data_IF_202824720077
#
_entry.id   IF_202824720077
#
_cell.length_a   1.000
_cell.length_b   1.000
_cell.length_c   1.000
_cell.angle_alpha   90.00
_cell.angle_beta   90.00
_cell.angle_gamma   90.00
#
_symmetry.space_group_name_H-M   'P 1'
#
loop_
_entity.id
_entity.type
_entity.pdbx_description
1 polymer ?
#
# COMPACT_ATOMS: atom_id res chain seq x y z
N UNK A 1 22.76 6.10 5.22
CA UNK A 1 23.77 7.10 5.05
C UNK A 1 23.11 8.09 6.28
N UNK A 2 24.12 8.76 7.34
CA UNK A 2 24.25 9.28 8.83
C UNK A 2 23.92 10.71 8.50
N UNK A 3 22.46 11.20 8.92
CA UNK A 3 22.26 12.45 8.51
C UNK A 3 22.79 13.35 9.88
N UNK A 4 23.86 14.87 8.90
CA UNK A 4 24.43 15.19 9.76
C UNK A 4 24.31 16.11 10.94
N UNK A 5 24.89 16.04 12.14
CA UNK A 5 23.89 16.14 13.26
C UNK A 5 23.11 18.15 13.67
N UNK A 6 23.69 19.02 12.34
CA UNK A 6 23.24 20.24 11.99
C UNK A 6 21.18 20.02 11.51
N UNK A 7 21.38 19.15 10.66
CA UNK A 7 20.10 18.47 10.30
C UNK A 7 19.16 18.82 11.24
N UNK A 8 18.30 19.93 11.20
CA UNK A 8 17.24 19.61 12.25
C UNK A 8 15.84 18.81 11.72
N UNK A 9 16.19 17.84 11.73
CA UNK A 9 15.71 16.53 11.27
C UNK A 9 14.47 16.49 12.67
N UNK A 10 13.39 15.65 13.04
CA UNK A 10 12.94 15.01 13.52
C UNK A 10 13.47 14.21 14.20
N UNK A 11 13.08 13.73 15.90
CA UNK A 11 14.66 13.06 16.79
C UNK A 11 13.93 11.41 16.12
N UNK A 12 13.10 11.22 15.68
CA UNK A 12 12.46 9.78 15.46
C UNK A 12 13.05 9.32 14.08
N UNK A 13 13.24 10.20 13.18
CA UNK A 13 13.46 9.93 11.99
C UNK A 13 14.96 9.73 11.72
N UNK A 14 16.20 9.90 13.09
CA UNK A 14 17.74 10.17 13.09
C UNK A 14 18.12 8.97 12.54
N UNK A 15 17.89 7.80 12.82
CA UNK A 15 18.32 6.35 12.78
C UNK A 15 17.16 5.64 11.79
N UNK A 16 16.82 5.94 11.27
CA UNK A 16 15.77 5.20 10.28
C UNK A 16 16.61 5.09 8.76
N UNK A 17 16.64 4.02 8.43
CA UNK A 17 17.24 3.96 6.93
C UNK A 17 16.26 3.99 5.73
N UNK A 18 16.24 4.71 4.60
CA UNK A 18 15.45 4.79 3.34
C UNK A 18 15.16 3.43 3.12
N UNK A 19 13.79 3.35 2.78
CA UNK A 19 13.20 2.17 2.23
C UNK A 19 13.26 1.62 0.65
N UNK A 20 13.70 0.50 0.77
CA UNK A 20 14.37 0.22 -0.97
C UNK A 20 14.82 -1.36 -1.71
N UNK A 21 14.47 -1.76 -1.99
CA UNK A 21 15.55 -3.33 -2.11
C UNK A 21 16.40 -2.43 -3.08
N UNK A 22 17.69 -3.13 -3.15
CA UNK A 22 19.00 -2.56 -4.20
C UNK A 22 18.46 -2.81 -5.51
N UNK A 23 18.80 -1.45 -6.39
CA UNK A 23 18.42 -1.82 -7.60
C UNK A 23 19.68 -2.41 -8.37
N UNK A 24 20.55 -3.29 -8.72
CA UNK A 24 21.08 -4.25 -8.69
C UNK A 24 20.43 -4.81 -9.85
N UNK A 25 21.76 -4.07 -11.60
CA UNK A 25 21.83 -4.82 -12.62
C UNK A 25 21.87 -6.14 -12.84
N UNK A 26 21.28 -7.13 -12.73
CA UNK A 26 21.83 -8.76 -12.57
C UNK A 26 20.73 -9.35 -13.39
N UNK A 27 21.57 -10.50 -14.37
CA UNK A 27 20.68 -11.34 -15.54
C UNK A 27 18.66 -11.43 -15.07
N UNK A 28 18.88 -11.76 -13.81
CA UNK A 28 17.35 -12.65 -13.84
C UNK A 28 17.33 -11.34 -11.99
N UNK A 29 15.82 -10.82 -12.35
CA UNK A 29 15.29 -10.08 -11.15
C UNK A 29 14.08 -11.09 -10.91
N UNK A 30 13.99 -11.39 -9.38
CA UNK A 30 12.99 -12.27 -9.18
C UNK A 30 12.87 -11.91 -7.47
N UNK A 31 12.99 -10.60 -6.97
CA UNK A 31 12.97 -9.77 -5.59
C UNK A 31 11.63 -9.04 -5.32
N UNK A 32 11.00 -8.47 -6.45
CA UNK A 32 9.82 -7.67 -6.29
C UNK A 32 8.76 -8.41 -7.03
N UNK A 33 7.38 -8.59 -6.71
CA UNK A 33 6.64 -9.22 -6.85
C UNK A 33 5.79 -8.71 -8.62
N UNK A 34 6.78 -7.91 -9.41
CA UNK A 34 6.00 -7.90 -10.74
C UNK A 34 5.81 -8.54 -11.70
N UNK A 35 4.99 -8.47 -12.59
CA UNK A 35 4.69 -9.35 -13.61
C UNK A 35 6.11 -9.25 -14.92
N UNK A 36 6.28 -10.76 -14.45
CA UNK A 36 7.75 -10.72 -15.55
C UNK A 36 7.23 -10.59 -17.38
N UNK A 37 5.78 -10.49 -17.93
CA UNK A 37 5.36 -9.76 -18.83
C UNK A 37 5.17 -8.76 -19.04
N UNK A 38 6.31 -8.00 -20.13
CA UNK A 38 5.92 -6.68 -20.33
C UNK A 38 4.27 -6.33 -20.93
N UNK A 39 3.53 -4.86 -21.30
CA UNK A 39 2.77 -4.31 -21.86
C UNK A 39 2.82 -5.20 -23.62
N UNK A 40 1.72 -6.01 -23.80
CA UNK A 40 1.49 -6.42 -25.19
C UNK A 40 1.81 -4.75 -26.08
N UNK A 41 2.38 -5.14 -27.62
CA UNK A 41 2.36 -3.92 -28.09
C UNK A 41 1.07 -3.11 -28.45
N UNK A 42 0.18 -3.71 -28.52
CA UNK A 42 -1.28 -3.12 -28.80
C UNK A 42 -1.30 -1.87 -27.32
N UNK A 43 -0.92 -2.64 -25.81
CA UNK A 43 -1.08 -1.71 -24.90
C UNK A 43 -0.18 -0.49 -24.50
N UNK A 44 1.15 -0.91 -25.56
CA UNK A 44 1.89 0.10 -25.47
C UNK A 44 1.46 1.40 -26.30
N UNK A 45 0.96 1.01 -27.77
CA UNK A 45 0.44 2.34 -28.66
C UNK A 45 -0.30 2.98 -28.13
N UNK A 46 -1.11 1.96 -27.37
CA UNK A 46 -2.53 2.82 -26.80
C UNK A 46 -2.01 3.62 -25.49
N UNK A 47 -1.40 3.29 -24.81
CA UNK A 47 -0.90 4.40 -23.70
C UNK A 47 0.13 5.40 -24.45
N UNK A 48 0.68 5.15 -25.31
CA UNK A 48 1.25 6.34 -26.26
C UNK A 48 0.67 7.25 -27.09
N UNK A 49 -0.32 6.89 -27.04
CA UNK A 49 -1.70 7.53 -27.91
C UNK A 49 -1.79 7.85 -26.90
N UNK A 50 -2.77 7.57 -25.80
CA UNK A 50 -3.48 8.48 -24.91
C UNK A 50 -2.39 9.95 -23.91
N UNK A 51 -1.07 9.52 -23.51
CA UNK A 51 -0.15 10.33 -23.51
C UNK A 51 -0.13 11.46 -24.48
N UNK A 52 0.13 11.18 -25.86
CA UNK A 52 0.06 12.16 -26.54
C UNK A 52 -0.93 13.31 -26.47
N UNK A 53 -1.93 12.88 -26.42
CA UNK A 53 -3.12 13.10 -26.21
C UNK A 53 -3.21 14.55 -25.31
N UNK A 54 -2.69 13.79 -24.10
CA UNK A 54 -3.03 14.40 -22.96
C UNK A 54 -2.13 15.20 -22.96
N UNK A 55 -0.84 14.81 -23.98
CA UNK A 55 0.51 15.96 -23.44
C UNK A 55 0.07 17.41 -23.91
N UNK A 56 -0.97 17.61 -24.89
CA UNK A 56 -1.98 18.70 -25.34
C UNK A 56 -1.88 19.52 -24.55
N UNK A 57 -3.07 18.92 -23.41
CA UNK A 57 -3.30 20.29 -21.95
C UNK A 57 -2.56 20.17 -20.97
N UNK A 58 -1.17 19.64 -20.86
CA UNK A 58 -0.48 19.73 -19.70
C UNK A 58 -0.08 20.98 -18.73
N UNK A 59 -0.49 22.25 -19.67
CA UNK A 59 -0.36 23.17 -19.33
C UNK A 59 -1.38 24.08 -18.18
N UNK A 60 -2.55 22.86 -17.97
CA UNK A 60 -3.97 23.08 -17.31
C UNK A 60 -3.69 21.72 -15.81
N UNK A 61 -4.14 21.85 -14.90
CA UNK A 61 -4.83 20.94 -13.92
C UNK A 61 -5.52 19.79 -14.32
N UNK A 62 -5.11 18.25 -14.19
CA UNK A 62 -6.05 17.10 -14.69
C UNK A 62 -7.16 17.49 -13.75
N UNK A 63 -8.31 16.78 -14.26
CA UNK A 63 -9.62 16.38 -13.54
C UNK A 63 -9.02 15.85 -12.05
N UNK A 64 -9.17 16.54 -11.18
CA UNK A 64 -9.17 16.50 -9.55
C UNK A 64 -9.73 15.36 -9.07
N UNK A 65 -10.77 14.88 -9.65
CA UNK A 65 -11.56 13.63 -8.82
C UNK A 65 -10.60 11.98 -10.24
N UNK A 66 -10.65 12.06 -10.78
CA UNK A 66 -9.83 11.17 -11.87
C UNK A 66 -11.22 10.19 -12.26
N UNK A 67 -12.30 11.37 -12.33
CA UNK A 67 -13.56 9.94 -12.46
C UNK A 67 -13.52 9.28 -13.92
N UNK A 68 -13.75 9.52 -14.92
CA UNK A 68 -13.34 8.63 -16.12
C UNK A 68 -12.30 7.43 -15.66
N UNK A 69 -11.20 7.47 -14.86
CA UNK A 69 -10.28 6.47 -14.30
C UNK A 69 -11.47 5.50 -13.54
N UNK A 70 -11.81 6.22 -12.78
CA UNK A 70 -12.62 5.58 -11.31
C UNK A 70 -13.66 4.89 -11.76
N UNK A 71 -14.65 5.52 -12.91
CA UNK A 71 -15.63 4.48 -13.72
C UNK A 71 -15.01 3.33 -14.03
N UNK A 72 -13.78 3.35 -14.99
CA UNK A 72 -12.73 2.41 -15.32
C UNK A 72 -13.05 1.02 -14.72
N UNK A 73 -12.31 1.46 -13.65
CA UNK A 73 -11.77 0.27 -12.62
C UNK A 73 -12.91 0.13 -11.68
N UNK A 74 -14.37 0.67 -11.40
CA UNK A 74 -15.14 0.45 -10.95
C UNK A 74 -15.84 -1.09 -11.86
N UNK A 75 -16.01 -0.63 -13.17
CA UNK A 75 -16.59 -1.37 -14.05
C UNK A 75 -15.60 -2.77 -14.63
N UNK A 76 -14.20 -2.93 -14.55
CA UNK A 76 -13.24 -3.84 -14.25
C UNK A 76 -13.30 -4.67 -13.12
N UNK A 77 -13.58 -3.72 -11.67
CA UNK A 77 -13.74 -4.62 -10.66
C UNK A 77 -15.21 -5.36 -10.64
N UNK A 78 -16.03 -5.07 -10.90
CA UNK A 78 -17.44 -5.63 -11.40
C UNK A 78 -18.46 -5.42 -10.22
N UNK A 79 -19.18 -6.00 -9.59
CA UNK A 79 -20.37 -6.45 -8.31
C UNK A 79 -21.08 -5.55 -8.34
N UNK A 80 -21.35 -4.65 -9.82
CA UNK A 80 -22.52 -3.36 -9.50
C UNK A 80 -21.82 -2.37 -8.68
N UNK A 81 -20.48 -2.26 -8.44
CA UNK A 81 -19.81 -0.81 -8.25
C UNK A 81 -19.65 0.20 -8.76
N UNK A 82 -19.83 1.31 -8.28
CA UNK A 82 -19.48 2.71 -8.96
C UNK A 82 -18.42 3.56 -9.04
N UNK A 83 -18.09 4.49 -9.85
CA UNK A 83 -17.33 5.56 -9.14
C UNK A 83 -17.14 6.22 -7.91
N UNK A 84 -17.90 6.14 -7.30
CA UNK A 84 -18.40 6.94 -6.09
C UNK A 84 -17.80 5.82 -5.08
N UNK A 85 -17.51 4.66 -5.53
CA UNK A 85 -16.84 3.65 -4.18
C UNK A 85 -15.87 3.08 -4.59
N UNK A 86 -15.13 3.52 -5.67
CA UNK A 86 -13.67 3.76 -5.89
C UNK A 86 -13.04 4.93 -5.79
N UNK A 87 -11.87 4.68 -5.52
CA UNK A 87 -10.54 6.22 -5.07
C UNK A 87 -8.91 5.38 -5.65
N UNK A 88 -8.88 6.37 -6.20
CA UNK A 88 -7.49 6.11 -7.46
C UNK A 88 -6.25 7.19 -6.39
N UNK A 89 -4.88 6.40 -6.37
CA UNK A 89 -4.09 7.11 -6.05
C UNK A 89 -3.32 6.84 -6.48
N UNK A 90 -1.38 7.56 -6.27
CA UNK A 90 -0.33 7.04 -6.97
C UNK A 90 0.10 5.75 -6.37
N UNK A 91 0.16 4.47 -6.68
CA UNK A 91 -0.36 3.24 -5.87
C UNK A 91 -0.67 3.19 -4.78
N UNK A 92 -0.75 2.04 -4.54
CA UNK A 92 -0.84 1.28 -3.06
C UNK A 92 -0.65 2.21 -1.56
N UNK A 93 0.94 2.53 -2.03
CA UNK A 93 1.34 3.72 -0.84
C UNK A 93 0.75 4.32 -0.37
N UNK A 94 0.03 5.68 -1.97
CA UNK A 94 -0.32 6.32 -1.23
C UNK A 94 -1.99 6.22 -0.78
N UNK A 95 -2.23 4.97 -1.22
CA UNK A 95 -4.40 4.95 -0.83
C UNK A 95 -3.68 4.25 0.99
N UNK A 96 -3.05 3.56 1.41
CA UNK A 96 -2.08 3.72 2.56
C UNK A 96 -2.33 4.42 3.17
N UNK A 97 -1.19 5.21 2.81
CA UNK A 97 -1.34 6.65 3.37
C UNK A 97 -2.63 7.62 3.78
N UNK A 98 -3.19 7.90 2.78
CA UNK A 98 -4.25 8.30 2.87
C UNK A 98 -5.40 7.88 3.81
N UNK A 99 -5.27 6.81 4.01
CA UNK A 99 -6.77 5.38 5.22
C UNK A 99 -5.71 6.07 6.38
N UNK A 100 -4.69 5.70 6.89
CA UNK A 100 -3.88 6.53 7.95
C UNK A 100 -3.99 7.61 8.11
N UNK A 101 -4.06 8.64 7.57
CA UNK A 101 -4.45 10.00 7.53
C UNK A 101 -5.56 10.16 8.46
N UNK A 102 -6.32 9.92 7.47
CA UNK A 102 -8.10 10.23 7.76
C UNK A 102 -8.61 9.14 8.78
N UNK A 103 -7.90 8.17 9.56
CA UNK A 103 -8.38 6.96 10.27
C UNK A 103 -7.63 6.52 11.32
N UNK A 104 -6.15 6.88 11.06
CA UNK A 104 -5.07 6.59 11.73
C UNK A 104 -4.28 7.96 12.60
N UNK A 105 -3.34 8.12 12.53
CA UNK A 105 -2.80 9.06 12.48
C UNK A 105 -2.40 9.24 14.01
N UNK A 106 -1.84 10.82 14.64
CA UNK A 106 -1.53 10.44 15.84
C UNK A 106 -2.47 10.46 17.00
N UNK A 107 -2.13 9.55 18.23
CA UNK A 107 -2.80 9.14 19.09
C UNK A 107 -4.01 7.76 18.70
N UNK A 108 -3.82 7.12 17.33
CA UNK A 108 -4.49 6.39 16.95
C UNK A 108 -3.44 4.90 17.23
N UNK A 109 -4.41 4.02 17.25
CA UNK A 109 -3.46 2.82 16.83
C UNK A 109 -3.68 1.46 15.77
N UNK A 110 -2.82 1.01 15.09
CA UNK A 110 -2.95 0.23 13.50
C UNK A 110 -2.28 -1.08 14.05
N UNK A 111 -3.36 -2.15 13.60
CA UNK A 111 -2.62 -3.76 14.19
C UNK A 111 -2.51 -4.53 12.51
N UNK A 112 -1.51 -5.23 12.46
CA UNK A 112 -1.90 -6.36 11.92
C UNK A 112 -1.20 -7.71 12.08
N UNK A 113 -0.84 -8.54 11.08
CA UNK A 113 -0.29 -10.03 12.32
C UNK A 113 1.16 -10.41 11.62
N UNK A 114 2.26 -10.40 11.49
CA UNK A 114 3.58 -10.50 11.49
C UNK A 114 3.37 -12.65 11.35
N UNK A 115 4.48 -12.68 9.97
CA UNK A 115 4.97 -12.32 9.09
C UNK A 115 3.71 -11.48 7.90
N UNK A 116 4.17 -10.15 7.48
CA UNK A 116 2.93 -9.00 6.41
C UNK A 116 4.19 -8.40 5.78
N UNK A 117 3.32 -7.53 5.20
CA UNK A 117 3.95 -6.59 4.27
C UNK A 117 4.86 -5.79 4.84
N UNK A 118 5.69 -5.40 4.77
CA UNK A 118 7.13 -4.32 5.22
C UNK A 118 6.42 -3.59 5.20
N UNK A 119 5.57 -2.58 4.78
CA UNK A 119 5.00 -0.97 4.15
C UNK A 119 4.49 -0.85 5.48
N UNK A 120 3.59 -1.69 5.93
CA UNK A 120 2.61 -0.98 6.97
C UNK A 120 2.95 -0.37 8.14
N UNK A 121 4.16 -0.63 8.66
CA UNK A 121 5.23 -0.19 9.90
C UNK A 121 5.34 0.71 9.70
N UNK A 122 5.73 0.94 8.20
CA UNK A 122 6.60 2.61 7.37
C UNK A 122 5.36 3.59 7.41
N UNK A 123 3.90 3.29 6.77
CA UNK A 123 3.37 3.83 6.63
C UNK A 123 2.40 4.51 8.09
N UNK A 124 2.72 3.43 9.26
CA UNK A 124 2.33 3.70 10.34
C UNK A 124 3.10 5.20 10.69
N UNK A 125 4.21 5.17 10.89
CA UNK A 125 5.36 5.96 11.37
C UNK A 125 4.99 6.98 10.75
N UNK A 126 5.20 7.07 9.32
CA UNK A 126 5.00 8.31 8.40
C UNK A 126 3.71 9.20 8.62
N UNK A 127 2.77 8.20 9.38
CA UNK A 127 1.36 8.93 9.90
C UNK A 127 1.31 9.27 10.96
N UNK A 128 2.33 8.84 12.27
CA UNK A 128 2.52 8.65 13.21
C UNK A 128 0.99 7.85 13.82
N UNK A 129 0.68 7.22 13.35
CA UNK A 129 0.00 6.14 13.53
C UNK A 129 0.63 4.91 14.55
N UNK A 130 0.69 4.40 15.97
CA UNK A 130 1.01 3.67 16.59
C UNK A 130 0.40 2.14 15.89
N UNK A 131 1.95 1.35 16.16
CA UNK A 131 1.58 0.31 15.30
C UNK A 131 1.79 -0.92 16.56
N UNK A 132 1.05 -1.76 16.10
CA UNK A 132 1.19 -2.98 16.88
C UNK A 132 1.21 -4.56 16.10
N UNK A 133 2.11 -5.45 16.46
CA UNK A 133 1.95 -6.53 15.12
C UNK A 133 1.56 -8.08 16.39
N UNK A 134 0.49 -8.56 16.18
CA UNK A 134 0.18 -9.92 16.57
C UNK A 134 1.34 -10.82 15.98
N UNK A 135 0.98 -12.06 15.85
CA UNK A 135 2.03 -12.98 15.17
C UNK A 135 0.72 -14.15 14.39
N UNK A 136 1.01 -14.62 12.95
CA UNK A 136 0.80 -15.78 12.42
C UNK A 136 1.25 -17.12 13.12
N UNK A 137 0.38 -18.06 12.64
CA UNK A 137 1.01 -19.44 13.05
C UNK A 137 1.99 -19.92 12.32
N UNK A 138 2.57 -20.86 12.80
CA UNK A 138 3.86 -21.26 12.49
C UNK A 138 3.24 -22.22 10.71
N UNK A 139 2.17 -22.31 10.38
CA UNK A 139 1.89 -22.11 9.10
C UNK A 139 1.41 -21.14 8.39
N UNK A 140 2.10 -20.07 8.62
CA UNK A 140 1.32 -18.70 8.11
C UNK A 140 -0.02 -18.24 7.97
N UNK A 141 -0.66 -18.96 8.48
CA UNK A 141 -2.32 -18.51 8.67
C UNK A 141 -2.48 -17.43 9.23
N UNK A 142 -3.41 -16.95 9.61
CA UNK A 142 -4.29 -15.74 10.42
C UNK A 142 -4.46 -17.00 11.83
N UNK A 143 -3.90 -16.51 13.10
CA UNK A 143 -4.33 -17.34 14.41
C UNK A 143 -6.09 -16.49 15.20
N UNK A 144 -6.82 -16.96 14.20
CA UNK A 144 -8.37 -15.98 14.50
C UNK A 144 -8.42 -15.82 15.82
N UNK A 145 -9.10 -16.74 16.71
CA UNK A 145 -8.75 -16.25 18.41
C UNK A 145 -7.53 -15.15 19.08
N UNK A 146 -6.25 -15.58 18.50
CA UNK A 146 -5.07 -14.40 18.90
C UNK A 146 -5.64 -13.59 18.13
N UNK A 147 -5.96 -13.45 17.13
CA UNK A 147 -6.14 -12.26 16.52
C UNK A 147 -7.23 -10.95 17.06
N UNK A 148 -8.84 -11.94 17.38
CA UNK A 148 -9.07 -11.29 17.77
C UNK A 148 -9.21 -10.46 19.61
N UNK A 149 -8.34 -12.05 20.04
CA UNK A 149 -7.65 -11.52 21.59
C UNK A 149 -6.95 -10.17 21.57
N UNK A 150 -5.92 -9.73 20.32
CA UNK A 150 -5.32 -8.78 20.02
C UNK A 150 -6.02 -7.46 19.71
N UNK A 151 -7.07 -7.44 18.78
CA UNK A 151 -7.96 -6.31 18.62
C UNK A 151 -8.54 -5.80 19.61
N UNK A 152 -9.21 -7.04 20.77
CA UNK A 152 -9.78 -6.74 21.81
C UNK A 152 -9.20 -5.97 23.06
N UNK A 153 -7.81 -5.90 22.85
CA UNK A 153 -6.93 -5.81 24.15
C UNK A 153 -6.28 -4.29 23.80
N UNK A 154 -6.30 -4.13 22.29
CA UNK A 154 -5.44 -3.27 22.02
C UNK A 154 -6.53 -2.15 21.48
N UNK A 155 -7.70 -1.90 21.36
CA UNK A 155 -8.67 -1.41 20.32
C UNK A 155 -8.15 -0.45 19.34
N UNK A 156 -7.30 -1.49 18.35
CA UNK A 156 -6.58 -0.11 17.17
C UNK A 156 -8.13 0.12 16.02
N UNK A 157 -7.68 1.45 15.86
CA UNK A 157 -8.54 2.31 14.94
C UNK A 157 -8.45 1.78 13.37
N UNK A 158 -7.28 1.24 13.13
CA UNK A 158 -6.88 0.49 11.95
C UNK A 158 -7.19 -0.77 11.87
N UNK A 159 -7.01 -1.94 11.64
CA UNK A 159 -6.70 -3.58 11.09
C UNK A 159 -6.25 -3.66 9.80
N UNK A 160 -5.22 -4.25 9.70
CA UNK A 160 -4.74 -4.45 8.08
C UNK A 160 -4.47 -6.04 7.89
N UNK A 161 -5.53 -6.67 7.24
CA UNK A 161 -5.30 -8.16 6.74
C UNK A 161 -4.98 -7.88 4.86
N UNK A 162 -4.04 -8.39 4.91
CA UNK A 162 -3.69 -8.99 3.44
C UNK A 162 -3.87 -10.40 3.15
N UNK A 163 -4.29 -10.27 1.72
CA UNK A 163 -4.77 -11.66 1.60
C UNK A 163 -4.83 -11.44 -0.17
N UNK A 164 -4.06 -12.06 -0.98
CA UNK A 164 -3.26 -13.17 -0.57
C UNK A 164 -2.00 -12.41 0.35
N UNK A 165 -1.58 -13.32 1.88
CA UNK A 165 -0.58 -12.22 2.10
C UNK A 165 0.67 -12.10 1.70
N UNK A 166 1.65 -11.24 1.47
CA UNK A 166 3.21 -10.99 1.43
C UNK A 166 3.71 -11.24 2.71
N UNK A 167 4.72 -11.69 2.93
CA UNK A 167 5.68 -12.72 2.00
C UNK A 167 5.24 -14.15 1.77
N UNK A 168 4.03 -14.71 2.46
CA UNK A 168 3.74 -15.61 2.92
C UNK A 168 2.99 -16.81 1.84
N UNK A 169 2.88 -15.48 1.41
CA UNK A 169 1.09 -16.30 -0.58
C UNK A 169 0.09 -17.01 0.52
N UNK A 170 -0.14 -16.58 1.48
CA UNK A 170 -1.19 -17.24 2.51
C UNK A 170 -2.73 -16.64 2.40
N UNK A 171 -3.80 -16.89 1.28
CA UNK A 171 -5.04 -16.16 1.41
C UNK A 171 -5.43 -16.67 3.10
N UNK A 172 -6.25 -15.64 3.12
CA UNK A 172 -7.75 -15.26 4.56
C UNK A 172 -8.96 -15.71 3.77
N UNK A 173 -9.30 -16.95 4.02
CA UNK A 173 -10.78 -17.28 3.87
C UNK A 173 -11.72 -16.01 4.34
N UNK A 174 -13.00 -16.05 3.63
CA UNK A 174 -14.33 -15.34 4.43
C UNK A 174 -14.35 -15.14 5.76
N UNK A 175 -14.69 -16.33 5.87
CA UNK A 175 -15.08 -16.62 7.49
C UNK A 175 -14.18 -16.32 8.40
N UNK A 176 -12.53 -16.51 8.19
CA UNK A 176 -11.98 -15.72 9.10
C UNK A 176 -11.58 -14.31 9.29
#
# INVERSE_FOLDING_TARGET
>A
MTVPAWVPIRDELRNEEPYGAPQIDVPVRLNTNENPYGPSEKAAADIAGAVQQAALELNRYPDREAWELREALAAYLGHGLTADRVWAANGSNEVMQQILQAFGGPGRTAVSFAPTYSMYPEYARNTHTRWVAGRRREDFAIDVPAAVALVEAEQPDVVFLTSPNNPTGTALAPEE
#
